data_IF_422847981117
#
_entry.id   IF_422847981117
#
_cell.length_a   1.000
_cell.length_b   1.000
_cell.length_c   1.000
_cell.angle_alpha   90.00
_cell.angle_beta   90.00
_cell.angle_gamma   90.00
#
_symmetry.space_group_name_H-M   'P 1'
#
loop_
_entity.id
_entity.type
_entity.pdbx_description
1 polymer ?
#
# COMPACT_ATOMS: atom_id res chain seq x y z
N UNK A 1 -6.95 65.25 -38.66
CA UNK A 1 -5.64 65.02 -38.97
C UNK A 1 -4.26 65.55 -38.41
N UNK A 2 -3.38 64.18 -38.00
CA UNK A 2 -2.19 64.41 -37.25
C UNK A 2 -2.15 63.78 -36.07
N UNK A 3 -1.96 62.44 -35.95
CA UNK A 3 -0.90 61.65 -35.33
C UNK A 3 0.56 62.11 -34.99
N UNK A 4 0.58 61.93 -34.10
CA UNK A 4 2.52 61.57 -34.35
C UNK A 4 3.21 61.90 -32.36
N UNK A 5 3.46 60.69 -31.78
CA UNK A 5 4.52 60.21 -30.91
C UNK A 5 4.90 60.93 -30.10
N UNK A 6 5.88 60.58 -29.06
CA UNK A 6 6.94 59.16 -28.82
C UNK A 6 6.99 59.69 -26.70
N UNK A 7 6.99 58.20 -25.79
CA UNK A 7 7.45 57.26 -25.45
C UNK A 7 8.46 58.79 -24.23
N UNK A 8 8.63 58.39 -23.36
CA UNK A 8 9.08 57.08 -22.59
C UNK A 8 8.58 57.17 -20.43
N UNK A 9 8.94 56.09 -20.25
CA UNK A 9 8.90 55.21 -19.03
C UNK A 9 9.35 55.95 -18.06
N UNK A 10 8.73 55.92 -16.55
CA UNK A 10 9.78 55.50 -15.59
C UNK A 10 8.49 54.68 -14.24
N UNK A 11 8.90 53.49 -13.71
CA UNK A 11 8.34 52.38 -13.16
C UNK A 11 8.57 52.84 -11.58
N UNK A 12 7.05 52.87 -10.74
CA UNK A 12 7.58 52.33 -8.99
C UNK A 12 6.38 51.30 -8.81
N UNK A 13 7.07 50.36 -8.44
CA UNK A 13 6.66 48.96 -8.16
C UNK A 13 6.13 49.69 -6.93
N UNK A 14 4.79 49.30 -6.79
CA UNK A 14 4.11 48.53 -5.14
C UNK A 14 3.90 46.90 -5.39
N UNK A 15 4.10 46.32 -4.98
CA UNK A 15 3.84 44.70 -4.82
C UNK A 15 3.40 44.98 -3.37
N UNK A 16 1.85 44.43 -3.34
CA UNK A 16 1.11 44.50 -2.08
C UNK A 16 1.31 42.93 -2.52
N UNK A 17 1.86 41.85 -2.08
CA UNK A 17 2.42 40.38 -1.29
C UNK A 17 1.32 40.45 0.10
N UNK A 18 0.14 39.95 -0.08
CA UNK A 18 -0.75 39.47 1.01
C UNK A 18 -0.47 38.17 0.34
N UNK A 19 0.12 37.38 1.25
CA UNK A 19 0.84 35.95 1.59
C UNK A 19 -0.11 35.51 2.06
N UNK A 20 -1.50 34.99 0.77
CA UNK A 20 -2.66 34.19 1.77
C UNK A 20 -2.00 32.72 1.98
N UNK A 21 -0.89 32.53 2.45
CA UNK A 21 -1.12 31.27 3.38
C UNK A 21 -2.04 31.07 4.53
N UNK A 22 -3.08 30.57 3.79
CA UNK A 22 -4.46 29.72 3.87
C UNK A 22 -3.65 28.18 4.05
N UNK A 23 -2.87 28.38 5.36
CA UNK A 23 -2.89 26.90 6.04
C UNK A 23 -4.08 26.12 5.72
N UNK A 24 -4.30 25.11 4.91
CA UNK A 24 -5.33 24.10 5.51
C UNK A 24 -5.02 23.98 7.28
N UNK A 25 -5.91 24.41 8.18
CA UNK A 25 -6.17 24.08 9.62
C UNK A 25 -6.92 22.78 8.99
N UNK A 26 -6.11 21.69 8.92
CA UNK A 26 -6.96 20.46 9.43
C UNK A 26 -7.82 20.69 10.77
N UNK A 27 -8.99 20.79 10.82
CA UNK A 27 -9.44 20.60 12.02
C UNK A 27 -9.89 18.93 11.61
N UNK A 28 -9.41 18.25 12.38
CA UNK A 28 -9.14 16.78 12.09
C UNK A 28 -10.57 16.13 11.86
N UNK A 29 -10.93 15.90 10.66
CA UNK A 29 -12.41 14.80 10.19
C UNK A 29 -12.25 14.01 10.87
N UNK A 30 -12.72 13.54 11.71
CA UNK A 30 -13.30 12.09 12.31
C UNK A 30 -13.10 11.54 10.92
N UNK A 31 -12.31 10.62 10.49
CA UNK A 31 -12.07 9.12 9.23
C UNK A 31 -13.45 8.54 9.84
N UNK A 32 -14.10 7.23 8.67
CA UNK A 32 -15.16 6.71 9.19
C UNK A 32 -13.90 5.38 9.02
N UNK A 33 -13.96 5.49 10.54
CA UNK A 33 -13.31 3.44 10.52
C UNK A 33 -13.81 2.50 10.27
N UNK A 34 -13.03 1.92 9.14
CA UNK A 34 -13.99 0.38 8.37
C UNK A 34 -13.24 -0.63 8.80
N UNK A 35 -13.53 -1.19 10.42
CA UNK A 35 -13.05 -2.23 11.35
C UNK A 35 -13.43 -3.60 10.62
N UNK A 36 -12.70 -4.49 11.07
CA UNK A 36 -13.29 -5.57 10.83
C UNK A 36 -13.52 -6.49 12.07
N UNK A 37 -14.58 -7.49 11.40
CA UNK A 37 -14.81 -8.61 13.06
C UNK A 37 -14.43 -9.82 12.62
N UNK A 38 -13.42 -10.49 13.34
CA UNK A 38 -12.72 -11.60 13.56
C UNK A 38 -14.14 -12.46 13.85
N UNK A 39 -14.74 -13.48 12.58
CA UNK A 39 -15.72 -14.48 12.54
C UNK A 39 -15.09 -15.79 12.96
N UNK A 40 -13.69 -16.05 12.37
CA UNK A 40 -13.32 -17.88 13.32
C UNK A 40 -11.45 -17.30 13.12
N UNK A 41 -10.99 -18.98 13.58
CA UNK A 41 -9.78 -18.63 13.34
C UNK A 41 -9.49 -19.87 12.56
N UNK A 42 -9.58 -19.50 11.17
CA UNK A 42 -9.07 -20.42 9.99
C UNK A 42 -7.89 -21.57 10.97
N UNK A 43 -6.58 -20.98 10.72
CA UNK A 43 -5.41 -21.45 11.63
C UNK A 43 -4.81 -20.85 12.06
N UNK A 44 -3.98 -21.45 13.15
CA UNK A 44 -2.60 -21.13 13.92
C UNK A 44 -1.70 -22.19 13.20
N UNK A 45 -0.58 -20.68 13.17
CA UNK A 45 1.28 -21.86 13.31
C UNK A 45 1.99 -20.92 14.14
N UNK A 46 2.80 -21.28 14.02
CA UNK A 46 4.06 -20.82 14.99
C UNK A 46 4.23 -19.28 15.61
N UNK A 47 3.97 -18.60 14.13
CA UNK A 47 4.42 -16.94 14.41
C UNK A 47 2.86 -16.17 14.05
N UNK A 48 2.14 -16.65 13.23
CA UNK A 48 1.02 -16.33 12.52
C UNK A 48 -0.30 -16.81 12.96
N UNK A 49 -1.41 -16.64 13.04
CA UNK A 49 -2.91 -16.60 12.82
C UNK A 49 -3.71 -15.96 11.50
N UNK A 50 -4.06 -17.66 11.21
CA UNK A 50 -5.09 -16.88 9.63
C UNK A 50 -6.41 -16.66 10.41
N UNK A 51 -6.99 -15.77 10.26
CA UNK A 51 -8.57 -15.36 10.61
C UNK A 51 -9.82 -15.22 9.17
N UNK A 52 -10.54 -15.44 9.78
CA UNK A 52 -11.57 -14.87 8.27
C UNK A 52 -12.00 -13.85 9.26
N UNK A 53 -11.98 -13.17 8.38
CA UNK A 53 -12.92 -11.40 9.22
C UNK A 53 -13.70 -11.21 7.88
N UNK A 54 -14.66 -10.70 9.01
CA UNK A 54 -15.73 -10.18 7.84
C UNK A 54 -15.29 -8.33 7.88
N UNK A 55 -14.96 -7.84 6.83
CA UNK A 55 -14.79 -6.44 6.79
C UNK A 55 -15.69 -6.07 5.66
N UNK A 56 -16.35 -4.75 6.02
CA UNK A 56 -17.65 -4.53 4.89
C UNK A 56 -18.41 -5.25 5.38
N UNK A 57 -18.92 -6.28 4.30
CA UNK A 57 -19.91 -7.09 4.18
C UNK A 57 -18.89 -8.48 3.26
N UNK A 58 -17.63 -8.42 3.56
CA UNK A 58 -17.05 -9.58 2.48
C UNK A 58 -16.17 -10.27 3.44
N UNK A 59 -16.52 -11.98 3.44
CA UNK A 59 -15.03 -12.43 4.10
C UNK A 59 -13.58 -12.51 3.80
N UNK A 60 -12.99 -12.14 4.47
CA UNK A 60 -11.73 -12.03 4.03
C UNK A 60 -10.62 -12.98 5.16
N UNK A 61 -9.89 -13.48 4.16
CA UNK A 61 -8.48 -14.16 5.09
C UNK A 61 -7.67 -13.47 5.13
N UNK A 62 -7.12 -13.27 6.77
CA UNK A 62 -5.95 -12.38 7.15
C UNK A 62 -4.86 -12.96 8.40
N UNK A 63 -3.68 -13.46 7.70
CA UNK A 63 -2.94 -13.51 8.26
C UNK A 63 -2.17 -12.82 9.18
N UNK A 64 -2.22 -13.11 10.73
CA UNK A 64 -1.61 -11.68 11.39
C UNK A 64 -1.31 -12.91 12.07
N UNK A 65 0.51 -11.72 12.52
CA UNK A 65 1.26 -12.18 13.16
C UNK A 65 1.12 -11.89 14.49
N UNK A 66 1.68 -13.00 15.33
CA UNK A 66 1.24 -12.54 16.62
C UNK A 66 1.92 -11.27 17.82
N UNK A 67 1.31 -11.03 18.05
CA UNK A 67 2.06 -9.80 19.51
C UNK A 67 3.18 -10.21 20.15
N UNK A 68 3.26 -11.46 20.83
CA UNK A 68 4.34 -11.73 21.23
C UNK A 68 5.47 -12.73 20.98
N UNK A 69 6.50 -12.41 19.68
CA UNK A 69 6.56 -13.32 18.91
C UNK A 69 7.76 -13.59 20.02
N UNK A 70 7.90 -14.74 20.41
CA UNK A 70 8.89 -15.35 21.11
C UNK A 70 9.39 -16.65 20.17
N UNK A 71 11.09 -16.19 20.13
CA UNK A 71 11.13 -17.79 19.08
C UNK A 71 12.60 -18.24 20.17
N UNK A 72 12.28 -19.42 20.10
CA UNK A 72 13.33 -20.36 21.34
C UNK A 72 14.36 -20.63 20.05
N UNK A 73 15.27 -20.01 19.93
CA UNK A 73 16.73 -20.57 19.25
C UNK A 73 17.46 -21.50 19.03
N UNK A 74 16.84 -22.63 20.95
CA UNK A 74 17.01 -23.14 21.66
C UNK A 74 17.41 -25.01 20.28
N UNK A 75 15.72 -24.84 19.60
CA UNK A 75 15.53 -25.72 18.95
C UNK A 75 16.28 -26.04 17.91
N UNK A 76 16.76 -24.32 16.97
CA UNK A 76 17.12 -24.54 15.58
C UNK A 76 18.63 -25.15 16.07
N UNK A 77 19.73 -25.05 17.56
CA UNK A 77 20.92 -25.64 17.60
C UNK A 77 20.83 -27.36 17.60
N UNK A 78 19.68 -27.85 17.32
CA UNK A 78 19.31 -29.45 17.53
C UNK A 78 19.27 -29.78 16.20
N UNK A 79 18.77 -28.95 15.21
CA UNK A 79 18.32 -29.59 13.16
C UNK A 79 19.93 -28.43 12.30
N UNK A 80 20.40 -27.54 12.73
CA UNK A 80 21.22 -26.49 12.54
C UNK A 80 22.90 -27.42 12.11
N UNK A 81 23.58 -27.61 11.32
CA UNK A 81 24.88 -28.10 11.11
C UNK A 81 25.41 -26.78 11.90
N UNK A 82 25.69 -25.71 11.76
CA UNK A 82 26.14 -24.57 13.10
C UNK A 82 25.53 -24.56 14.19
N UNK A 83 25.86 -25.10 14.98
CA UNK A 83 24.67 -24.58 16.50
C UNK A 83 25.59 -23.47 17.03
N UNK A 84 26.94 -23.12 16.76
CA UNK A 84 26.91 -21.69 16.91
C UNK A 84 26.89 -20.53 16.17
N UNK A 85 25.97 -20.48 15.03
CA UNK A 85 25.48 -19.42 14.36
C UNK A 85 24.29 -18.80 15.61
N UNK A 86 23.13 -19.82 16.07
CA UNK A 86 21.91 -19.39 16.84
C UNK A 86 22.67 -19.09 17.97
N UNK A 87 24.12 -18.56 18.57
CA UNK A 87 24.24 -17.90 19.85
C UNK A 87 24.91 -17.09 19.92
N UNK A 88 24.85 -16.36 18.87
CA UNK A 88 25.14 -14.57 18.67
C UNK A 88 23.23 -13.84 18.62
N UNK A 89 23.63 -13.15 19.92
CA UNK A 89 22.25 -12.49 19.71
C UNK A 89 22.02 -11.21 18.20
N UNK A 90 23.18 -10.58 18.05
CA UNK A 90 23.30 -9.96 16.54
C UNK A 90 21.84 -10.82 15.68
N UNK A 91 22.45 -11.91 15.15
CA UNK A 91 21.75 -13.03 13.89
C UNK A 91 20.19 -13.40 14.84
N UNK A 92 20.33 -13.61 16.34
CA UNK A 92 18.74 -13.43 16.74
C UNK A 92 17.82 -12.69 16.52
N UNK A 93 18.10 -11.45 16.48
CA UNK A 93 17.68 -10.14 16.33
C UNK A 93 17.48 -9.80 14.99
N UNK A 94 18.43 -10.00 14.18
CA UNK A 94 18.50 -9.99 12.38
C UNK A 94 16.97 -10.68 12.62
N UNK A 95 17.07 -12.12 12.60
CA UNK A 95 15.99 -13.39 12.37
C UNK A 95 14.70 -12.67 12.56
N UNK A 96 15.07 -12.53 13.80
CA UNK A 96 13.29 -12.01 14.48
C UNK A 96 12.59 -10.55 13.61
N UNK A 97 13.73 -9.68 13.22
CA UNK A 97 13.47 -8.50 12.36
C UNK A 97 13.49 -9.27 11.15
N UNK A 98 13.32 -10.14 10.27
CA UNK A 98 13.36 -10.74 9.35
C UNK A 98 12.11 -11.88 9.30
N UNK A 99 11.53 -11.91 10.35
CA UNK A 99 10.16 -12.76 10.48
C UNK A 99 9.30 -11.39 10.75
N UNK A 100 9.33 -10.19 11.61
CA UNK A 100 8.54 -8.92 11.27
C UNK A 100 8.22 -8.17 10.33
N UNK A 101 9.39 -8.58 9.05
CA UNK A 101 9.42 -7.77 7.61
C UNK A 101 8.55 -8.55 7.05
N UNK A 102 8.63 -9.93 7.17
CA UNK A 102 8.14 -11.07 6.18
C UNK A 102 6.43 -10.91 6.36
N UNK A 103 5.80 -10.59 7.94
CA UNK A 103 4.44 -10.51 8.57
C UNK A 103 3.37 -10.10 7.67
N UNK A 104 3.75 -8.92 6.75
CA UNK A 104 3.19 -7.98 5.47
C UNK A 104 3.50 -8.33 4.08
N UNK A 105 2.31 -8.76 3.37
CA UNK A 105 3.20 -8.68 1.73
C UNK A 105 2.44 -7.60 1.13
N UNK A 106 2.56 -7.63 -0.10
CA UNK A 106 2.43 -6.54 -0.58
C UNK A 106 0.83 -6.21 -0.81
N UNK A 107 -0.07 -6.98 -0.78
CA UNK A 107 -1.76 -6.64 -0.51
C UNK A 107 -1.95 -5.99 0.09
N UNK A 108 -1.61 -6.30 1.88
CA UNK A 108 -1.69 -5.54 2.65
C UNK A 108 -0.93 -4.39 2.99
N UNK A 109 0.13 -4.24 2.57
CA UNK A 109 0.71 -3.31 2.58
C UNK A 109 -0.04 -1.78 1.65
N UNK A 110 -0.48 -2.58 0.15
CA UNK A 110 -0.79 -0.95 -0.69
C UNK A 110 -2.20 -0.82 -0.24
N UNK A 111 -2.99 -1.38 1.02
CA UNK A 111 -4.23 -1.19 1.68
C UNK A 111 -3.87 -0.34 2.48
N UNK A 112 -3.14 -0.73 3.17
CA UNK A 112 -2.33 0.25 4.47
C UNK A 112 -2.02 1.54 4.23
N UNK A 113 -1.39 1.69 3.04
CA UNK A 113 -1.05 3.09 2.66
C UNK A 113 -1.96 3.47 2.13
N UNK A 114 -2.99 3.09 1.29
CA UNK A 114 -4.47 3.82 0.63
C UNK A 114 -4.59 4.51 1.59
N UNK A 115 -5.70 3.96 3.05
CA UNK A 115 -6.10 4.01 4.13
C UNK A 115 -5.62 4.91 4.78
N UNK A 116 -4.30 4.72 5.09
CA UNK A 116 -3.48 6.05 5.58
C UNK A 116 -3.43 7.63 4.82
N UNK A 117 -3.53 7.67 3.63
CA UNK A 117 -3.68 8.56 2.97
C UNK A 117 -4.98 9.01 2.77
N UNK A 118 -5.92 8.05 2.52
CA UNK A 118 -7.53 8.58 2.48
C UNK A 118 -7.99 9.85 3.30
N UNK A 119 -8.54 10.53 2.72
CA UNK A 119 -9.11 11.69 3.67
C UNK A 119 -10.73 11.50 4.22
N UNK A 120 -11.33 9.80 4.07
CA UNK A 120 -12.48 10.10 4.42
C UNK A 120 -12.55 8.62 5.13
N UNK A 121 -11.52 7.73 4.90
CA UNK A 121 -11.65 6.75 5.16
C UNK A 121 -10.36 6.00 6.12
N UNK A 122 -10.79 5.40 7.01
CA UNK A 122 -9.56 4.67 7.80
C UNK A 122 -9.54 3.20 8.04
N UNK A 123 -9.26 2.11 8.49
CA UNK A 123 -8.73 0.91 8.66
C UNK A 123 -8.02 0.72 10.23
N UNK A 124 -8.57 -0.51 10.45
CA UNK A 124 -7.51 -1.57 11.58
C UNK A 124 -7.12 -2.65 11.00
N UNK A 125 -7.62 -3.32 10.11
CA UNK A 125 -7.30 -4.67 9.78
C UNK A 125 -5.82 -5.16 9.14
N UNK A 126 -5.62 -4.39 8.51
CA UNK A 126 -4.59 -3.73 6.96
C UNK A 126 -3.12 -3.31 8.06
N UNK A 127 -1.85 -3.51 8.38
CA UNK A 127 -0.86 -3.38 9.01
C UNK A 127 0.06 -4.11 9.11
N UNK A 128 1.57 -3.73 9.18
CA UNK A 128 3.17 -4.22 8.97
C UNK A 128 2.80 -5.70 9.99
N UNK A 129 1.93 -5.75 10.43
CA UNK A 129 1.87 -7.11 11.05
C UNK A 129 0.46 -8.18 10.01
N UNK A 130 0.40 -7.28 9.31
CA UNK A 130 -1.17 -8.29 8.67
C UNK A 130 -0.62 -8.78 7.31
N UNK A 131 -1.09 -10.11 6.45
CA UNK A 131 -0.91 -9.75 5.26
C UNK A 131 -2.21 -10.49 4.87
N UNK A 132 -2.70 -10.35 3.69
CA UNK A 132 -4.10 -11.27 2.91
C UNK A 132 -3.87 -12.40 1.80
N UNK A 133 -4.27 -13.05 1.37
CA UNK A 133 -4.33 -13.80 -0.14
C UNK A 133 -4.73 -13.01 -0.99
N UNK A 134 -4.81 -13.93 -2.08
CA UNK A 134 -4.58 -13.42 -3.62
C UNK A 134 -6.42 -13.38 -3.42
N UNK A 135 -7.20 -14.64 -3.17
CA UNK A 135 -8.71 -14.54 -3.46
C UNK A 135 -9.25 -12.92 -2.59
N UNK A 136 -8.81 -13.21 -1.33
CA UNK A 136 -9.27 -11.77 -0.57
C UNK A 136 -8.43 -10.87 -1.17
N UNK A 137 -7.74 -10.30 -1.79
CA UNK A 137 -7.67 -8.74 -2.63
C UNK A 137 -8.03 -9.08 -3.64
N UNK A 138 -8.44 -10.14 -4.33
CA UNK A 138 -9.21 -10.39 -5.34
C UNK A 138 -10.64 -9.68 -5.41
N UNK A 139 -11.36 -10.40 -4.48
CA UNK A 139 -12.87 -9.83 -3.83
C UNK A 139 -12.73 -8.25 -3.44
N UNK A 140 -11.78 -8.06 -2.66
CA UNK A 140 -12.08 -6.57 -2.03
C UNK A 140 -11.37 -5.63 -3.27
N UNK A 141 -10.69 -5.68 -4.15
CA UNK A 141 -10.98 -4.71 -5.44
C UNK A 141 -12.00 -5.23 -6.12
N UNK A 142 -12.65 -6.13 -6.39
CA UNK A 142 -14.09 -6.35 -6.89
C UNK A 142 -15.32 -5.50 -6.72
N UNK A 143 -15.19 -6.30 -5.26
CA UNK A 143 -16.26 -5.33 -4.20
C UNK A 143 -16.82 -4.22 -3.76
N UNK A 144 -15.14 -3.46 -3.53
CA UNK A 144 -15.38 -2.10 -2.72
C UNK A 144 -14.26 -1.11 -3.33
N UNK A 145 -13.56 -1.40 -4.53
CA UNK A 145 -12.95 -0.51 -5.85
C UNK A 145 -13.51 -0.62 -6.70
N UNK A 146 -13.65 0.66 -7.68
CA UNK A 146 -13.69 0.80 -9.05
C UNK A 146 -12.71 0.81 -9.68
N UNK A 147 -12.34 0.10 -11.33
CA UNK A 147 -11.66 0.11 -11.93
C UNK A 147 -11.40 1.32 -12.14
N UNK A 148 -10.63 2.27 -12.00
CA UNK A 148 -10.21 4.07 -13.02
C UNK A 148 -9.83 3.72 -14.41
N UNK A 149 -8.70 2.65 -14.38
CA UNK A 149 -8.19 2.68 -16.10
C UNK A 149 -7.20 0.95 -15.95
N UNK A 150 -6.54 0.87 -17.34
CA UNK A 150 -5.94 -0.16 -17.32
C UNK A 150 -4.65 0.05 -18.24
N UNK A 151 -3.61 -0.31 -17.97
CA UNK A 151 -2.85 -0.43 -19.67
C UNK A 151 -1.51 -1.61 -19.42
N UNK A 152 -1.49 -2.04 -20.92
CA UNK A 152 -0.03 -3.22 -20.56
C UNK A 152 0.85 -2.71 -19.93
N UNK A 153 2.06 -3.49 -19.17
CA UNK A 153 2.94 -3.17 -18.45
C UNK A 153 3.90 -2.83 -19.34
N UNK A 154 3.96 -3.52 -20.60
CA UNK A 154 5.29 -3.37 -21.84
C UNK A 154 4.83 -1.94 -22.32
N UNK A 155 3.61 -1.50 -21.96
CA UNK A 155 3.39 -0.10 -22.39
C UNK A 155 3.46 1.17 -21.76
N UNK A 156 3.79 0.85 -20.34
CA UNK A 156 3.81 1.56 -19.13
C UNK A 156 4.31 2.93 -18.86
N UNK A 157 5.08 3.39 -19.82
CA UNK A 157 6.05 4.73 -20.00
C UNK A 157 4.99 5.49 -20.33
N UNK A 158 4.41 5.61 -20.73
CA UNK A 158 3.12 6.86 -21.59
C UNK A 158 1.65 6.77 -20.73
N UNK A 159 1.43 6.07 -19.45
CA UNK A 159 0.65 5.55 -18.57
C UNK A 159 -0.02 6.42 -17.97
N UNK A 160 -0.98 6.99 -17.78
CA UNK A 160 -1.45 8.03 -17.31
C UNK A 160 -2.22 7.83 -15.82
N UNK A 161 -1.41 7.82 -14.60
CA UNK A 161 -1.48 7.05 -13.29
C UNK A 161 -2.31 8.58 -12.86
N UNK A 162 -3.79 8.14 -12.41
CA UNK A 162 -4.39 9.19 -11.63
C UNK A 162 -3.86 8.50 -10.05
N UNK A 163 -3.57 10.27 -8.89
CA UNK A 163 -3.55 10.28 -8.21
C UNK A 163 -4.18 9.29 -7.39
N UNK A 164 -3.74 8.61 -6.00
CA UNK A 164 -4.52 7.90 -5.10
C UNK A 164 -5.43 6.72 -5.36
N UNK A 165 -3.87 6.36 -5.37
CA UNK A 165 -4.64 4.37 -6.28
C UNK A 165 -4.35 3.36 -6.21
N UNK A 166 -4.70 2.00 -5.89
CA UNK A 166 -3.99 0.71 -5.82
C UNK A 166 -4.07 0.43 -7.14
N UNK A 167 -2.58 0.25 -7.43
CA UNK A 167 -1.98 -0.72 -8.79
C UNK A 167 -1.86 -1.87 -8.65
N UNK A 168 -2.79 -3.08 -9.12
CA UNK A 168 -2.98 -4.18 -9.19
C UNK A 168 -1.99 -4.37 -10.67
N UNK A 169 -0.79 -6.17 -10.13
CA UNK A 169 -0.12 -6.12 -11.29
C UNK A 169 -1.13 -7.44 -11.73
N UNK A 170 -1.54 -7.66 -13.03
CA UNK A 170 -1.55 -8.73 -13.55
C UNK A 170 -0.97 -9.68 -14.14
N UNK A 171 -1.35 -11.00 -13.81
CA UNK A 171 -0.42 -11.94 -14.88
C UNK A 171 -1.01 -12.49 -16.30
N UNK A 172 -0.22 -13.26 -16.83
CA UNK A 172 -1.19 -13.53 -17.91
C UNK A 172 -2.52 -14.49 -17.88
N UNK A 173 -2.50 -15.46 -16.42
CA UNK A 173 -3.48 -16.06 -16.33
C UNK A 173 -4.65 -14.87 -15.42
N UNK A 174 -4.23 -13.62 -15.67
CA UNK A 174 -5.27 -12.80 -15.06
C UNK A 174 -5.32 -12.65 -13.44
N UNK A 175 -4.60 -13.23 -12.95
CA UNK A 175 -4.32 -13.27 -11.46
C UNK A 175 -3.63 -12.17 -10.91
N UNK A 176 -4.61 -11.42 -10.08
CA UNK A 176 -3.57 -10.29 -9.34
C UNK A 176 -1.87 -11.15 -8.76
N UNK A 177 -1.06 -10.73 -8.73
CA UNK A 177 0.06 -10.90 -8.58
C UNK A 177 0.97 -9.77 -7.43
N UNK A 178 0.36 -8.52 -7.93
CA UNK A 178 1.15 -7.44 -6.98
C UNK A 178 0.24 -6.66 -6.48
N UNK A 179 0.35 -5.85 -5.86
CA UNK A 179 -0.14 -4.79 -5.57
C UNK A 179 0.65 -3.68 -5.17
N UNK A 180 0.24 -2.54 -5.62
CA UNK A 180 1.32 -1.33 -5.42
C UNK A 180 0.32 0.20 -5.15
N UNK A 181 0.56 0.95 -3.68
CA UNK A 181 -0.21 2.18 -3.55
C UNK A 181 0.59 3.10 -4.85
N UNK A 182 -0.30 4.02 -4.82
CA UNK A 182 0.51 5.60 -5.66
C UNK A 182 -0.14 6.43 -5.32
N UNK A 183 0.65 7.18 -5.16
CA UNK A 183 0.25 8.80 -4.34
C UNK A 183 1.20 9.33 -5.08
N UNK A 184 0.94 11.15 -5.51
CA UNK A 184 1.75 11.85 -5.91
C UNK A 184 3.21 11.71 -6.85
N UNK A 185 3.27 10.99 -7.59
CA UNK A 185 4.66 10.68 -8.10
C UNK A 185 5.21 9.42 -7.52
N UNK A 186 4.67 8.61 -6.23
CA UNK A 186 5.30 7.86 -5.66
C UNK A 186 4.88 6.63 -5.65
N UNK A 187 5.62 5.59 -5.86
CA UNK A 187 5.48 4.12 -6.19
C UNK A 187 5.49 3.17 -4.66
N UNK A 188 4.73 3.32 -3.77
CA UNK A 188 4.62 2.32 -2.48
C UNK A 188 4.53 0.85 -2.67
N UNK A 189 5.60 0.12 -2.49
CA UNK A 189 5.70 -1.20 -2.87
C UNK A 189 6.47 -2.12 -1.89
N UNK A 190 5.68 -2.67 -1.55
CA UNK A 190 6.69 -4.21 -0.74
C UNK A 190 6.76 -5.29 -1.17
N UNK A 191 7.60 -6.36 -1.33
CA UNK A 191 7.99 -7.66 -1.94
C UNK A 191 8.46 -8.77 -0.88
N UNK A 192 7.50 -9.33 -0.37
CA UNK A 192 7.60 -10.13 0.45
C UNK A 192 8.37 -9.95 1.80
N UNK A 193 9.00 -10.57 1.94
CA UNK A 193 10.74 -10.56 2.67
C UNK A 193 10.85 -9.77 2.58
N UNK A 194 11.28 -8.63 1.79
CA UNK A 194 12.01 -7.23 1.98
C UNK A 194 10.89 -5.87 2.61
N UNK A 195 11.97 -5.43 3.16
CA UNK A 195 11.48 -3.83 3.59
C UNK A 195 10.22 -3.50 2.24
N UNK A 196 9.42 -2.27 2.97
CA UNK A 196 8.86 -1.55 1.76
C UNK A 196 9.91 -0.67 1.30
N UNK A 197 9.46 -0.61 -0.16
CA UNK A 197 10.41 0.64 -0.98
C UNK A 197 9.68 1.64 -1.51
N UNK A 198 9.87 2.74 -2.03
CA UNK A 198 9.30 3.66 -2.70
C UNK A 198 10.01 3.53 -3.86
N UNK A 199 9.53 4.13 -5.21
CA UNK A 199 10.27 4.18 -6.34
C UNK A 199 9.65 5.38 -6.83
N UNK A 200 10.06 6.03 -7.56
CA UNK A 200 9.50 7.48 -8.22
C UNK A 200 9.20 7.10 -9.98
N UNK A 201 9.65 5.64 -10.92
CA UNK A 201 9.55 5.68 -11.88
C UNK A 201 8.95 4.27 -12.12
N UNK A 202 7.51 4.19 -12.54
CA UNK A 202 7.02 2.52 -12.83
C UNK A 202 8.45 1.73 -13.32
N UNK A 203 8.70 2.10 -14.13
CA UNK A 203 10.06 1.35 -14.96
C UNK A 203 10.99 0.48 -13.60
N UNK A 204 11.31 0.97 -13.14
CA UNK A 204 12.11 0.67 -11.65
C UNK A 204 11.51 -0.71 -11.32
N UNK A 205 10.38 -0.72 -10.49
CA UNK A 205 9.13 -1.83 -10.41
C UNK A 205 9.16 -2.40 -11.25
N UNK A 206 8.74 -2.56 -12.39
CA UNK A 206 8.32 -3.72 -13.44
C UNK A 206 9.46 -4.15 -13.89
N UNK A 207 10.47 -3.64 -14.08
CA UNK A 207 11.67 -4.84 -15.19
C UNK A 207 12.36 -5.67 -14.02
N UNK A 208 12.63 -4.92 -12.90
CA UNK A 208 13.28 -5.58 -11.59
C UNK A 208 12.34 -6.65 -10.44
N UNK A 209 11.22 -7.03 -10.40
CA UNK A 209 10.22 -7.39 -9.75
C UNK A 209 9.36 -8.32 -10.02
N UNK A 210 8.75 -8.01 -11.17
CA UNK A 210 7.23 -8.29 -12.11
C UNK A 210 6.56 -9.01 -13.35
N UNK A 211 8.21 -9.51 -13.69
CA UNK A 211 8.76 -9.73 -15.62
C UNK A 211 6.91 -10.13 -16.25
N UNK A 212 6.30 -11.11 -15.20
CA UNK A 212 5.31 -12.26 -15.53
C UNK A 212 4.42 -10.98 -16.07
N UNK A 213 3.85 -9.73 -15.43
CA UNK A 213 2.87 -8.95 -15.39
C UNK A 213 2.71 -8.19 -16.93
N UNK A 214 1.50 -8.80 -17.36
CA UNK A 214 0.60 -8.88 -18.54
C UNK A 214 -0.07 -7.30 -18.78
N UNK A 215 -0.69 -6.74 -17.19
CA UNK A 215 -1.37 -5.64 -17.62
C UNK A 215 -1.18 -5.06 -16.25
N UNK A 216 -1.03 -3.47 -15.83
CA UNK A 216 -1.53 -3.36 -14.89
C UNK A 216 -2.86 -2.06 -14.56
N UNK A 217 -3.69 -2.86 -13.78
CA UNK A 217 -5.03 -2.39 -13.47
C UNK A 217 -5.16 -1.30 -12.14
N UNK A 218 -6.04 -0.61 -12.33
CA UNK A 218 -5.96 1.00 -11.58
C UNK A 218 -6.97 0.98 -10.69
N UNK A 219 -7.56 1.08 -9.46
CA UNK A 219 -8.39 1.07 -8.39
C UNK A 219 -8.43 2.14 -7.71
N UNK A 220 -9.55 2.75 -7.51
CA UNK A 220 -10.03 4.10 -6.44
C UNK A 220 -11.05 3.68 -5.64
N UNK A 221 -10.82 3.54 -4.35
CA UNK A 221 -12.08 2.97 -3.77
C UNK A 221 -13.42 3.70 -4.02
N UNK A 222 -14.62 2.72 -3.97
CA UNK A 222 -15.70 3.03 -4.44
C UNK A 222 -16.41 3.48 -3.19
N UNK A 223 -16.93 4.69 -3.23
CA UNK A 223 -17.59 5.42 -1.44
C UNK A 223 -19.07 4.83 -1.64
N UNK A 224 -19.32 5.01 -2.94
CA UNK A 224 -20.89 4.61 -3.02
C UNK A 224 -21.34 3.44 -2.50
N UNK A 225 -20.35 2.16 -3.01
CA UNK A 225 -20.87 0.55 -2.63
C UNK A 225 -20.18 0.39 -1.05
N UNK A 226 -18.99 1.60 -0.65
CA UNK A 226 -18.97 1.43 0.85
C UNK A 226 -19.71 1.90 1.90
N UNK A 227 -20.32 3.02 1.65
CA UNK A 227 -21.63 3.61 2.15
C UNK A 227 -23.36 2.54 2.11
N UNK A 228 -23.25 2.03 1.09
CA UNK A 228 -24.84 0.90 1.41
C UNK A 228 -24.16 -0.17 2.18
N UNK A 229 -22.77 -0.34 2.67
CA UNK A 229 -22.42 -1.62 3.19
C UNK A 229 -22.12 -1.23 4.85
N UNK A 230 -22.39 0.02 5.05
CA UNK A 230 -21.86 0.63 6.76
C UNK A 230 -23.26 0.89 7.07
#
# INVERSE_FOLDING_TARGET
MKFSYLVIVVAVLWVSVVKAHSEPVSKGLHKVNLSGIVLDTAKTGEHTVWLDVLWLNDTITLAMQKKDLQIDFSEFRSTDKDSAFWTQKKKQEEYVKFIKTSAQNCYSYALERYFQNDSVYAQDIFSKYSSTDRESIEEILNDHFVKVGEFLAKKGRKAIIPNHVILAFVSYYDWVIHTVYYSDGVFYSKNGMFPPKEFHKLKELVKKSYWDTKTIRMYRLDEEKVKQKL
#
